data_IF_737028868231
#
_entry.id   IF_737028868231
#
_cell.length_a   1.000
_cell.length_b   1.000
_cell.length_c   1.000
_cell.angle_alpha   90.00
_cell.angle_beta   90.00
_cell.angle_gamma   90.00
#
_symmetry.space_group_name_H-M   'P 1'
#
loop_
_entity.id
_entity.type
_entity.pdbx_description
1 polymer ?
#
# COMPACT_ATOMS: atom_id res chain seq x y z
N UNK A 1 -9.09 -0.83 19.28
CA UNK A 1 -7.85 -0.95 19.37
C UNK A 1 -7.70 -0.82 17.58
N UNK A 2 -7.43 -0.29 16.39
CA UNK A 2 -7.57 0.13 14.88
C UNK A 2 -5.85 -0.49 15.10
N UNK A 3 -5.96 -1.52 13.92
CA UNK A 3 -4.71 -2.34 13.57
C UNK A 3 -2.97 -1.37 13.28
N UNK A 4 -3.29 -0.25 13.76
CA UNK A 4 -2.13 0.76 13.59
C UNK A 4 -1.26 0.71 15.15
N UNK A 5 -2.54 0.90 16.11
CA UNK A 5 -2.04 1.01 18.20
C UNK A 5 -1.43 -0.22 17.88
N UNK A 6 -1.87 -1.36 17.00
CA UNK A 6 -1.23 -2.39 17.47
C UNK A 6 0.34 -2.73 16.74
N UNK A 7 0.20 -1.81 15.33
CA UNK A 7 1.74 -2.43 15.03
C UNK A 7 2.59 -1.52 15.64
N UNK A 8 2.27 -0.75 15.66
CA UNK A 8 3.53 0.17 16.84
C UNK A 8 3.60 0.15 18.10
N UNK A 9 2.39 0.04 18.73
CA UNK A 9 3.04 -0.11 20.84
C UNK A 9 3.18 -1.57 20.89
N UNK A 10 2.52 -2.74 20.27
CA UNK A 10 2.50 -4.18 20.73
C UNK A 10 3.53 -4.43 20.25
N UNK A 11 3.65 -4.87 18.81
CA UNK A 11 4.72 -5.12 18.03
C UNK A 11 5.87 -4.48 17.72
N UNK A 12 6.05 -3.10 18.19
CA UNK A 12 7.32 -2.09 17.78
C UNK A 12 7.35 -1.79 16.53
N UNK A 13 6.89 -2.16 15.39
CA UNK A 13 6.84 -1.93 14.29
C UNK A 13 7.62 -0.47 14.02
N UNK A 14 8.74 -0.51 13.23
CA UNK A 14 9.38 0.70 12.96
C UNK A 14 8.81 1.92 12.03
N UNK A 15 8.18 0.71 10.54
CA UNK A 15 7.55 1.58 9.93
C UNK A 15 6.37 0.24 8.93
N UNK A 16 5.15 1.36 8.71
CA UNK A 16 4.41 0.56 8.10
C UNK A 16 4.31 0.79 6.55
N UNK A 17 4.14 0.02 5.26
CA UNK A 17 3.40 0.18 4.54
C UNK A 17 2.57 -0.34 3.33
N UNK A 18 1.74 0.36 2.92
CA UNK A 18 0.66 -0.01 2.02
C UNK A 18 0.61 0.56 0.38
N UNK A 19 0.37 -0.85 -0.30
CA UNK A 19 0.32 -0.83 -1.79
C UNK A 19 -0.51 -0.78 -1.94
N UNK A 20 -1.07 0.14 -2.53
CA UNK A 20 -2.39 0.34 -3.37
C UNK A 20 -2.71 0.40 -4.84
N UNK A 21 -3.52 0.11 -5.65
CA UNK A 21 -3.67 0.19 -7.11
C UNK A 21 -4.06 1.80 -7.41
N UNK A 22 -3.57 2.31 -8.31
CA UNK A 22 -4.32 3.43 -8.96
C UNK A 22 -5.66 3.30 -9.22
N UNK A 23 -6.39 4.48 -8.61
CA UNK A 23 -7.99 4.40 -9.15
C UNK A 23 -9.01 3.77 -7.78
N UNK A 24 -8.16 3.09 -6.90
CA UNK A 24 -8.71 2.53 -5.79
C UNK A 24 -9.11 3.83 -4.73
N UNK A 25 -9.88 5.06 -5.06
CA UNK A 25 -9.81 6.19 -4.33
C UNK A 25 -10.62 5.95 -2.75
N UNK A 26 -11.44 4.90 -2.45
CA UNK A 26 -11.80 4.82 -1.09
C UNK A 26 -10.68 4.08 -0.14
N UNK A 27 -9.83 3.55 -0.29
CA UNK A 27 -8.52 2.99 -0.09
C UNK A 27 -7.21 4.35 -0.04
N UNK A 28 -7.10 4.91 -0.86
CA UNK A 28 -6.81 5.88 -1.06
C UNK A 28 -6.89 6.80 0.49
N UNK A 29 -7.88 7.59 -0.01
CA UNK A 29 -8.38 8.50 1.18
C UNK A 29 -8.54 8.27 2.52
N UNK A 30 -8.62 6.33 2.97
CA UNK A 30 -8.06 6.08 4.04
C UNK A 30 -6.59 5.91 4.57
N UNK A 31 -5.85 5.81 4.18
CA UNK A 31 -4.55 6.00 4.42
C UNK A 31 -4.17 7.31 4.46
N UNK A 32 -4.65 8.16 3.41
CA UNK A 32 -4.17 9.71 3.84
C UNK A 32 -4.82 10.03 4.95
N UNK A 33 -5.86 9.48 5.45
CA UNK A 33 -7.01 10.08 6.65
C UNK A 33 -5.66 9.52 7.81
N UNK A 34 -5.27 8.52 7.58
CA UNK A 34 -3.92 7.53 8.75
C UNK A 34 -2.95 8.62 9.14
N UNK A 35 -2.85 9.58 8.10
CA UNK A 35 -1.42 10.61 7.97
C UNK A 35 -0.14 9.70 7.14
N UNK A 36 -0.90 8.66 6.71
CA UNK A 36 0.05 7.91 5.79
C UNK A 36 0.52 8.81 4.52
N UNK A 37 1.83 9.09 4.20
CA UNK A 37 2.19 9.72 3.48
C UNK A 37 2.62 8.48 1.80
N UNK A 38 2.68 9.30 0.80
CA UNK A 38 3.01 8.50 -0.34
C UNK A 38 4.51 8.60 -0.76
N UNK A 39 4.98 7.86 -0.42
CA UNK A 39 6.63 7.77 -0.89
C UNK A 39 6.69 7.50 -2.35
N UNK A 40 6.12 6.62 -2.95
CA UNK A 40 6.80 6.58 -4.33
C UNK A 40 5.61 5.79 -5.43
N UNK A 41 5.85 4.88 -6.43
CA UNK A 41 5.22 4.16 -6.93
C UNK A 41 6.00 2.98 -7.18
N UNK A 42 5.47 1.56 -6.64
CA UNK A 42 6.52 0.22 -6.74
C UNK A 42 6.26 0.08 -8.32
N UNK A 43 7.45 -0.45 -8.77
CA UNK A 43 7.86 -0.75 -10.55
C UNK A 43 6.44 -1.98 -10.83
N UNK A 44 5.68 -2.18 -12.05
CA UNK A 44 3.94 -2.87 -11.91
C UNK A 44 4.69 -3.71 -12.52
N UNK A 45 5.67 -4.53 -11.95
CA UNK A 45 5.77 -5.93 -12.58
C UNK A 45 5.14 -7.12 -11.79
N UNK A 46 4.71 -7.47 -10.44
CA UNK A 46 3.92 -8.20 -9.59
C UNK A 46 2.78 -7.53 -8.96
N UNK A 47 1.44 -7.88 -9.42
CA UNK A 47 0.36 -7.91 -8.94
C UNK A 47 -0.06 -8.90 -8.34
N UNK A 48 -0.39 -9.20 -7.01
CA UNK A 48 -1.59 -10.35 -6.36
C UNK A 48 -3.01 -9.80 -6.52
N UNK A 49 -3.86 -10.84 -7.62
CA UNK A 49 -5.21 -10.47 -7.54
C UNK A 49 -5.93 -11.85 -7.31
N UNK A 50 -7.21 -11.74 -6.19
CA UNK A 50 -7.63 -13.40 -6.33
C UNK A 50 -6.51 -14.60 -6.37
N UNK A 51 -5.39 -14.38 -5.53
CA UNK A 51 -4.61 -15.62 -5.58
C UNK A 51 -3.65 -15.61 -6.68
N UNK A 52 -3.67 -15.07 -7.47
CA UNK A 52 -2.73 -15.43 -8.24
C UNK A 52 -1.66 -13.91 -8.76
N UNK A 53 -0.40 -14.24 -8.83
CA UNK A 53 0.60 -13.55 -9.43
C UNK A 53 0.54 -13.06 -11.11
N UNK A 54 0.04 -12.02 -11.24
CA UNK A 54 0.38 -11.50 -12.93
C UNK A 54 1.49 -10.57 -13.01
N UNK A 55 1.87 -10.80 -14.28
CA UNK A 55 3.05 -9.95 -14.41
C UNK A 55 2.62 -9.04 -15.66
N UNK A 56 2.56 -7.69 -15.80
CA UNK A 56 2.15 -6.69 -16.53
C UNK A 56 3.52 -6.28 -17.25
N UNK A 57 3.39 -6.86 -18.32
CA UNK A 57 4.45 -6.22 -19.38
C UNK A 57 3.90 -4.85 -19.90
N UNK A 58 4.76 -3.64 -19.32
CA UNK A 58 4.75 -2.44 -20.07
C UNK A 58 4.21 -1.48 -19.87
N UNK A 59 3.17 -1.23 -18.66
CA UNK A 59 2.33 -0.56 -18.67
C UNK A 59 2.46 0.43 -16.92
N UNK A 60 2.78 1.94 -17.37
CA UNK A 60 2.77 2.97 -16.68
C UNK A 60 2.32 2.97 -15.01
N UNK A 61 1.70 1.87 -14.69
CA UNK A 61 0.53 1.35 -13.88
C UNK A 61 0.96 0.81 -12.74
N UNK A 62 2.07 0.76 -11.75
CA UNK A 62 2.63 0.10 -11.05
C UNK A 62 1.61 0.68 -9.24
N UNK A 63 1.56 0.22 -8.18
CA UNK A 63 1.05 0.24 -7.40
C UNK A 63 1.58 1.69 -7.06
N UNK A 64 0.63 2.75 -6.36
CA UNK A 64 1.10 3.54 -5.11
C UNK A 64 1.46 2.68 -3.50
N UNK A 65 3.03 3.44 -3.41
CA UNK A 65 3.19 3.09 -2.06
C UNK A 65 2.81 3.83 -0.93
N UNK A 66 2.66 3.69 0.05
CA UNK A 66 2.01 4.59 0.94
C UNK A 66 2.94 4.08 2.38
N UNK A 67 3.58 5.05 3.12
CA UNK A 67 4.70 4.48 4.38
C UNK A 67 4.18 5.59 5.50
N UNK A 68 4.30 5.07 6.88
CA UNK A 68 4.17 6.00 8.09
C UNK A 68 5.38 5.45 9.46
#
# INVERSE_FOLDING_TARGET
>A
MLVLDHCFDAIRLHRLEANIQPGRERSIALVRGLGVGCEGYAGADEIMSGGRFSRRNGGRHGTQNYAM
#
